data_IF_617137386788
#
_entry.id   IF_617137386788
#
_cell.length_a   1.000
_cell.length_b   1.000
_cell.length_c   1.000
_cell.angle_alpha   90.00
_cell.angle_beta   90.00
_cell.angle_gamma   90.00
#
_symmetry.space_group_name_H-M   'P 1'
#
loop_
_entity.id
_entity.type
_entity.pdbx_description
1 polymer ?
#
# COMPACT_ATOMS: atom_id res chain seq x y z
N UNK A 1 9.42 14.44 -11.63
CA UNK A 1 8.60 13.95 -11.88
C UNK A 1 8.17 14.37 -13.21
N UNK A 2 8.83 14.93 -14.33
CA UNK A 2 8.38 14.95 -15.90
C UNK A 2 8.68 13.68 -16.75
N UNK A 3 10.20 13.24 -16.01
CA UNK A 3 11.34 12.25 -16.35
C UNK A 3 10.05 10.83 -16.25
N UNK A 4 9.90 10.85 -15.21
CA UNK A 4 9.08 9.39 -14.03
C UNK A 4 7.46 8.94 -15.11
N UNK A 5 7.07 10.60 -15.75
CA UNK A 5 5.73 10.49 -16.30
C UNK A 5 6.17 9.71 -18.10
N UNK A 6 6.98 10.37 -18.38
CA UNK A 6 7.63 10.18 -20.10
C UNK A 6 8.10 8.70 -19.88
N UNK A 7 8.73 8.17 -18.74
CA UNK A 7 9.08 7.11 -18.97
C UNK A 7 7.66 6.02 -18.97
N UNK A 8 6.50 6.52 -18.08
CA UNK A 8 5.65 5.45 -17.58
C UNK A 8 4.21 5.19 -18.97
N UNK A 9 5.01 6.56 -20.05
CA UNK A 9 3.61 6.70 -20.87
C UNK A 9 5.12 6.17 -22.37
N UNK A 10 6.31 6.32 -22.00
CA UNK A 10 6.97 5.47 -23.14
C UNK A 10 8.23 4.53 -22.56
N UNK A 11 7.56 3.43 -22.48
CA UNK A 11 8.60 2.08 -21.59
C UNK A 11 9.88 2.11 -22.54
N UNK A 12 9.28 1.80 -23.88
CA UNK A 12 10.95 1.62 -24.81
C UNK A 12 12.14 2.98 -24.43
N UNK A 13 11.99 3.84 -23.29
CA UNK A 13 12.92 5.09 -23.00
C UNK A 13 14.12 4.40 -21.78
N UNK A 14 14.20 2.80 -21.30
CA UNK A 14 15.06 2.08 -20.43
C UNK A 14 15.07 2.04 -19.13
N UNK A 15 13.96 3.09 -18.50
CA UNK A 15 13.83 3.20 -16.95
C UNK A 15 12.57 2.19 -16.15
N UNK A 16 11.85 0.96 -17.15
CA UNK A 16 10.70 0.16 -17.09
C UNK A 16 11.14 -0.84 -16.16
N UNK A 17 12.47 -1.03 -16.01
CA UNK A 17 12.94 -2.21 -15.35
C UNK A 17 12.58 -2.94 -13.99
N UNK A 18 12.00 -1.49 -13.65
CA UNK A 18 11.86 -1.74 -12.01
C UNK A 18 9.75 -2.33 -12.14
N UNK A 19 9.57 -1.70 -13.09
CA UNK A 19 7.71 -2.44 -12.90
C UNK A 19 8.11 -3.91 -13.55
N UNK A 20 8.96 -3.56 -14.76
CA UNK A 20 8.51 -4.87 -15.25
C UNK A 20 9.18 -6.39 -13.92
N UNK A 21 10.06 -6.28 -13.15
CA UNK A 21 10.99 -6.91 -12.46
C UNK A 21 9.59 -7.08 -11.28
N UNK A 22 8.49 -6.05 -11.21
CA UNK A 22 7.91 -6.14 -10.09
C UNK A 22 6.37 -7.25 -11.22
N UNK A 23 6.17 -6.50 -12.33
CA UNK A 23 4.87 -7.95 -12.90
C UNK A 23 5.61 -8.91 -13.09
N UNK A 24 6.52 -9.43 -13.02
CA UNK A 24 7.40 -11.02 -13.24
C UNK A 24 7.37 -11.20 -11.74
N UNK A 25 7.84 -10.54 -10.58
CA UNK A 25 7.63 -11.39 -9.37
C UNK A 25 6.41 -11.57 -9.11
N UNK A 26 4.88 -11.16 -9.37
CA UNK A 26 3.74 -11.47 -9.79
C UNK A 26 3.29 -12.68 -9.92
N UNK A 27 3.93 -12.83 -11.61
CA UNK A 27 3.78 -13.99 -12.54
C UNK A 27 4.59 -14.75 -12.06
N UNK A 28 5.52 -14.73 -11.08
CA UNK A 28 6.09 -15.91 -11.11
C UNK A 28 5.82 -16.53 -9.85
N UNK A 29 5.23 -15.40 -9.09
CA UNK A 29 4.36 -16.17 -7.36
C UNK A 29 2.89 -17.19 -7.71
N UNK A 30 2.50 -16.53 -8.57
CA UNK A 30 1.50 -17.13 -9.07
C UNK A 30 0.36 -17.09 -7.93
N UNK A 31 -0.71 -17.89 -7.35
CA UNK A 31 -1.57 -17.93 -6.82
C UNK A 31 -1.55 -18.39 -4.98
N UNK A 32 -0.62 -19.47 -5.22
CA UNK A 32 0.26 -19.59 -3.72
C UNK A 32 1.22 -19.13 -3.25
N UNK A 33 2.41 -18.46 -4.17
CA UNK A 33 3.47 -17.89 -3.84
C UNK A 33 4.88 -19.52 -4.22
N UNK A 34 5.82 -18.86 -4.06
CA UNK A 34 6.94 -19.57 -4.08
C UNK A 34 7.59 -20.04 -2.55
N UNK A 35 6.97 -19.48 -1.74
CA UNK A 35 7.03 -19.89 0.10
C UNK A 35 8.04 -18.16 0.08
N UNK A 36 7.92 -18.49 1.41
CA UNK A 36 9.04 -17.08 2.75
C UNK A 36 10.03 -17.49 2.18
N UNK A 37 11.42 -16.36 1.82
CA UNK A 37 12.65 -16.23 1.42
C UNK A 37 12.99 -17.11 -0.02
N UNK A 38 12.14 -17.63 -0.36
CA UNK A 38 12.41 -18.38 -2.00
C UNK A 38 12.48 -17.38 -2.88
N UNK A 39 11.61 -15.79 -2.84
CA UNK A 39 11.91 -15.08 -3.77
C UNK A 39 13.29 -14.61 -4.65
N UNK A 40 13.05 -15.15 -5.53
CA UNK A 40 14.41 -14.83 -6.60
C UNK A 40 14.82 -13.46 -7.01
N UNK A 41 13.83 -12.54 -7.10
CA UNK A 41 13.60 -11.10 -7.67
C UNK A 41 13.24 -10.40 -6.80
N UNK A 42 13.44 -10.54 -5.49
CA UNK A 42 13.71 -9.47 -4.48
C UNK A 42 14.85 -8.80 -4.07
N UNK A 43 16.08 -9.89 -5.26
CA UNK A 43 17.33 -9.57 -5.11
C UNK A 43 17.85 -8.27 -5.71
N UNK A 44 17.29 -8.62 -6.90
CA UNK A 44 17.10 -7.29 -8.28
C UNK A 44 16.52 -6.26 -8.30
N UNK A 45 15.37 -6.71 -7.50
CA UNK A 45 14.63 -4.91 -7.58
C UNK A 45 15.02 -3.75 -6.72
N UNK A 46 15.91 -2.70 -7.02
CA UNK A 46 16.14 -2.16 -6.10
C UNK A 46 14.80 -1.29 -5.07
N UNK A 47 15.42 -1.20 -3.90
CA UNK A 47 14.59 -0.61 -2.87
C UNK A 47 12.95 -1.78 -2.94
N UNK A 48 13.47 -3.23 -2.99
CA UNK A 48 12.71 -4.16 -2.41
C UNK A 48 11.88 -4.01 -1.46
N UNK A 49 12.25 -3.89 -0.34
CA UNK A 49 11.77 -3.73 1.22
C UNK A 49 11.04 -1.85 1.22
N UNK A 50 11.21 -1.24 0.39
CA UNK A 50 10.76 -0.41 1.07
C UNK A 50 9.19 0.16 -0.09
N UNK A 51 9.68 0.55 -1.60
CA UNK A 51 8.61 0.55 -2.55
C UNK A 51 7.96 -0.39 -3.05
N UNK A 52 8.30 -1.51 -3.32
CA UNK A 52 7.98 -2.39 -4.03
C UNK A 52 8.13 -4.12 -3.21
N UNK A 53 7.51 -3.64 -1.62
CA UNK A 53 7.21 -4.81 -0.60
C UNK A 53 6.20 -5.56 -1.23
N UNK A 54 5.17 -5.14 -1.34
CA UNK A 54 3.69 -5.26 -2.05
C UNK A 54 4.11 -6.59 -3.34
N UNK A 55 5.11 -6.22 -4.23
CA UNK A 55 5.81 -7.20 -5.48
C UNK A 55 6.50 -8.41 -4.73
N UNK A 56 6.98 -8.08 -3.95
CA UNK A 56 8.16 -8.94 -3.13
C UNK A 56 6.69 -10.16 -2.13
N UNK A 57 5.69 -9.14 -2.07
CA UNK A 57 5.01 -10.35 -1.44
C UNK A 57 4.15 -11.30 -2.61
N UNK A 58 4.12 -10.26 -3.30
CA UNK A 58 2.99 -11.24 -4.03
C UNK A 58 4.00 -12.28 -5.17
N UNK A 59 5.29 -12.41 -4.93
CA UNK A 59 6.24 -13.21 -5.06
C UNK A 59 6.72 -14.54 -3.97
N UNK A 60 6.53 -14.16 -2.84
CA UNK A 60 6.64 -15.08 -1.84
C UNK A 60 5.41 -15.85 -1.66
N UNK A 61 4.17 -15.05 -1.28
CA UNK A 61 3.16 -15.39 -0.68
C UNK A 61 2.08 -15.58 -1.82
N UNK A 62 2.01 -15.30 -3.47
CA UNK A 62 1.45 -14.93 -3.97
C UNK A 62 0.07 -13.98 -4.06
N UNK A 63 -1.02 -14.10 -4.85
CA UNK A 63 -2.09 -13.43 -4.80
C UNK A 63 -3.13 -13.65 -3.92
N UNK A 64 -3.16 -14.53 -3.78
CA UNK A 64 -4.31 -14.56 -2.20
C UNK A 64 -3.96 -14.26 -0.83
N UNK A 65 -2.60 -13.74 -0.98
CA UNK A 65 -1.92 -13.12 0.19
C UNK A 65 -2.16 -11.46 0.16
N UNK A 66 -1.68 -11.36 -0.93
CA UNK A 66 -1.79 -9.80 -1.48
C UNK A 66 -3.16 -9.21 -1.36
N UNK A 67 -4.78 -10.12 -1.97
CA UNK A 67 -5.71 -10.20 -1.79
C UNK A 67 -6.04 -9.85 -0.29
N UNK A 68 -5.44 -10.74 0.44
CA UNK A 68 -5.90 -9.96 1.96
C UNK A 68 -5.53 -9.08 2.11
N UNK A 69 -4.30 -8.96 2.05
CA UNK A 69 -3.76 -7.66 2.38
C UNK A 69 -4.38 -6.26 2.01
N UNK A 70 -4.85 -6.18 0.72
CA UNK A 70 -6.16 -5.32 0.26
C UNK A 70 -7.18 -5.14 0.95
N UNK A 71 -7.86 -6.50 1.48
CA UNK A 71 -9.02 -6.77 1.99
C UNK A 71 -8.93 -5.93 3.24
N UNK A 72 -7.91 -6.20 3.80
CA UNK A 72 -7.47 -5.87 5.29
C UNK A 72 -7.56 -3.85 5.30
N UNK A 73 -6.79 -3.30 4.46
CA UNK A 73 -6.78 -2.30 4.16
C UNK A 73 -7.97 -1.25 3.68
N UNK A 74 -8.80 -2.24 3.25
CA UNK A 74 -10.68 -1.62 2.87
C UNK A 74 -11.36 -1.74 4.16
N UNK A 75 -10.94 -2.63 5.00
CA UNK A 75 -11.72 -2.95 5.83
C UNK A 75 -11.29 -2.23 6.88
N UNK A 76 -10.18 -0.95 6.94
CA UNK A 76 -9.90 -0.35 7.78
C UNK A 76 -10.53 1.06 7.58
N UNK A 77 -9.97 1.34 6.14
CA UNK A 77 -10.88 2.25 5.04
C UNK A 77 -12.23 2.70 5.58
N UNK A 78 -13.19 1.32 5.03
CA UNK A 78 -14.49 1.70 5.18
C UNK A 78 -14.78 1.55 6.43
N UNK A 79 -14.69 0.73 7.81
CA UNK A 79 -14.88 0.70 8.80
C UNK A 79 -15.03 2.29 9.80
N UNK A 80 -13.39 2.57 9.42
CA UNK A 80 -13.31 4.05 9.73
C UNK A 80 -14.46 5.15 9.16
N UNK A 81 -14.60 5.20 8.05
CA UNK A 81 -15.57 6.01 7.49
C UNK A 81 -17.04 5.66 8.14
N UNK A 82 -17.16 4.17 8.32
CA UNK A 82 -18.90 3.92 8.50
C UNK A 82 -19.19 4.42 9.79
N UNK A 83 -17.82 3.98 10.81
CA UNK A 83 -18.00 4.72 12.42
C UNK A 83 -18.60 6.46 12.65
N UNK A 84 -17.57 6.52 11.72
CA UNK A 84 -17.42 8.45 11.61
C UNK A 84 -18.87 9.00 11.17
N UNK A 85 -19.55 8.05 10.34
CA UNK A 85 -20.46 9.41 9.50
C UNK A 85 -21.96 8.85 10.75
N UNK A 86 -21.75 8.13 11.95
CA UNK A 86 -22.62 7.99 12.66
C UNK A 86 -22.50 8.96 14.40
N UNK A 87 -21.47 9.46 14.19
CA UNK A 87 -21.06 10.66 14.48
C UNK A 87 -21.54 11.71 14.19
N UNK A 88 -22.04 12.80 14.85
CA UNK A 88 -22.92 13.85 15.06
C UNK A 88 -21.68 15.33 15.05
N UNK A 89 -20.50 14.92 15.56
CA UNK A 89 -19.50 16.02 15.40
C UNK A 89 -18.29 16.33 14.21
N UNK A 90 -18.87 17.35 13.78
CA UNK A 90 -18.07 18.08 12.57
C UNK A 90 -16.54 18.07 12.60
N UNK A 91 -15.94 18.10 13.55
CA UNK A 91 -14.72 18.25 13.96
C UNK A 91 -14.46 16.37 13.37
N UNK A 92 -14.82 15.72 14.69
CA UNK A 92 -13.99 14.20 14.61
C UNK A 92 -14.47 13.93 13.03
N UNK A 93 -16.01 14.18 12.25
CA UNK A 93 -15.73 13.70 10.82
C UNK A 93 -14.66 14.04 10.16
N UNK A 94 -14.40 15.55 10.40
CA UNK A 94 -12.91 16.44 9.07
C UNK A 94 -11.68 15.51 9.47
N UNK A 95 -11.79 15.38 10.81
CA UNK A 95 -10.17 14.70 10.99
C UNK A 95 -10.30 13.44 10.39
N UNK A 96 -11.56 12.38 11.14
CA UNK A 96 -11.10 10.88 10.72
C UNK A 96 -11.01 10.89 9.02
N UNK A 97 -12.02 11.35 8.32
CA UNK A 97 -11.77 11.88 6.80
C UNK A 97 -10.75 11.83 6.30
N UNK A 98 -9.80 13.12 7.02
CA UNK A 98 -8.49 13.40 6.40
C UNK A 98 -7.62 12.24 6.80
N UNK A 99 -7.77 11.73 7.63
CA UNK A 99 -6.59 10.93 8.46
C UNK A 99 -6.51 9.19 7.25
N UNK A 100 -8.38 8.84 6.98
CA UNK A 100 -8.65 7.97 6.07
C UNK A 100 -7.98 7.69 4.53
N UNK A 101 -8.03 9.35 4.13
CA UNK A 101 -7.66 9.63 3.19
C UNK A 101 -6.52 9.66 2.35
N UNK A 102 -5.05 10.10 3.17
CA UNK A 102 -4.01 9.90 3.49
C UNK A 102 -3.65 8.34 3.60
N UNK A 103 -4.06 8.02 4.33
CA UNK A 103 -3.71 6.15 4.46
C UNK A 103 -4.04 5.68 3.35
N UNK A 104 -5.54 5.47 2.85
CA UNK A 104 -5.70 4.92 1.85
C UNK A 104 -5.14 5.22 0.85
N UNK A 105 -4.86 6.53 0.25
CA UNK A 105 -3.69 7.45 -0.67
C UNK A 105 -2.72 6.93 -1.04
N UNK A 106 -2.05 6.81 -0.04
CA UNK A 106 -0.46 6.06 0.28
C UNK A 106 -0.67 4.60 -0.09
N UNK A 107 -1.51 3.82 0.38
CA UNK A 107 -1.24 2.43 0.07
C UNK A 107 -1.74 2.13 -1.37
N UNK A 108 -2.91 2.77 -1.84
CA UNK A 108 -3.79 2.85 -3.02
C UNK A 108 -2.94 3.13 -4.26
N UNK A 109 -1.74 4.60 -4.50
CA UNK A 109 -0.67 4.34 -4.87
C UNK A 109 0.78 3.68 -4.71
N UNK A 110 0.62 3.44 -3.44
CA UNK A 110 2.06 2.11 -3.13
C UNK A 110 1.43 0.93 -4.35
N UNK A 111 0.07 -0.11 -4.33
CA UNK A 111 -0.13 -0.91 -4.56
C UNK A 111 -0.49 -0.58 -6.17
N UNK A 112 -0.86 0.53 -6.65
CA UNK A 112 -1.15 0.82 -8.16
C UNK A 112 0.92 0.87 -8.58
N UNK A 113 1.60 0.87 -8.69
CA UNK A 113 2.86 1.72 -8.47
C UNK A 113 3.50 0.19 -8.59
N UNK A 114 3.52 -0.79 -7.65
CA UNK A 114 3.64 -1.89 -7.86
C UNK A 114 3.02 -3.42 -9.18
N UNK A 115 1.54 -3.22 -9.22
CA UNK A 115 0.90 -3.72 -10.41
C UNK A 115 1.14 -2.43 -12.04
N UNK A 116 2.24 -1.71 -12.01
CA UNK A 116 2.63 -1.14 -13.11
C UNK A 116 1.02 0.14 -13.20
N UNK A 117 0.49 0.09 -12.41
CA UNK A 117 -0.82 0.83 -13.28
C UNK A 117 -0.91 2.13 -12.86
N UNK A 118 0.65 2.70 -12.44
CA UNK A 118 1.13 4.04 -11.97
C UNK A 118 2.37 4.51 -11.85
N UNK A 119 3.09 5.76 -12.24
CA UNK A 119 4.49 5.76 -11.95
C UNK A 119 5.17 5.79 -10.80
N UNK A 120 6.11 5.09 -10.87
CA UNK A 120 6.90 4.62 -9.26
C UNK A 120 7.14 6.00 -8.65
N UNK A 121 6.80 6.06 -7.45
CA UNK A 121 7.16 7.54 -6.47
C UNK A 121 7.76 7.05 -5.59
N UNK A 122 7.91 6.11 -5.31
CA UNK A 122 8.87 5.75 -3.90
C UNK A 122 7.97 5.94 -2.48
N UNK A 123 6.69 5.71 -3.02
CA UNK A 123 5.87 5.44 -1.92
C UNK A 123 5.93 4.19 -0.77
N UNK A 124 5.91 4.13 0.56
CA UNK A 124 5.94 2.92 1.20
C UNK A 124 4.30 2.74 1.67
N UNK A 125 4.30 1.24 1.47
CA UNK A 125 3.41 0.59 2.09
C UNK A 125 2.90 0.91 3.05
N UNK A 126 1.81 1.48 4.07
CA UNK A 126 1.75 1.94 5.41
C UNK A 126 1.37 0.79 6.42
N UNK A 127 2.26 0.62 7.49
CA UNK A 127 2.03 -0.59 8.18
C UNK A 127 3.39 -1.79 8.17
N UNK A 128 3.70 -2.29 6.67
CA UNK A 128 4.08 -2.97 5.82
C UNK A 128 5.95 -2.95 4.95
N UNK A 129 5.96 -1.54 4.69
CA UNK A 129 7.19 -1.20 3.85
C UNK A 129 8.20 -1.11 5.17
N UNK A 130 9.29 -1.22 4.91
CA UNK A 130 10.35 -1.03 5.44
C UNK A 130 10.90 0.64 5.60
N UNK A 131 10.97 1.55 7.00
CA UNK A 131 10.89 2.80 6.98
C UNK A 131 10.64 3.54 8.06
N UNK A 132 11.33 3.88 9.11
CA UNK A 132 11.13 3.97 10.49
C UNK A 132 10.13 4.93 10.34
N UNK A 133 10.31 6.54 9.79
CA UNK A 133 9.63 7.62 9.59
C UNK A 133 8.16 7.40 9.60
N UNK A 134 7.98 6.44 8.09
CA UNK A 134 6.63 5.76 7.49
C UNK A 134 5.92 4.94 8.47
N UNK A 135 6.88 4.08 9.36
CA UNK A 135 6.12 3.04 10.56
C UNK A 135 5.51 4.12 11.46
N UNK A 136 6.23 5.23 12.55
CA UNK A 136 5.89 6.11 13.15
C UNK A 136 4.48 6.97 12.79
N UNK A 137 4.47 7.46 11.00
CA UNK A 137 3.59 8.02 10.74
C UNK A 137 2.01 7.52 10.90
N UNK A 138 2.48 6.29 10.06
CA UNK A 138 1.46 5.27 10.28
C UNK A 138 0.45 5.13 11.76
N UNK A 139 1.11 4.68 12.05
CA UNK A 139 1.39 4.23 13.63
C UNK A 139 0.15 5.59 14.42
N UNK A 140 0.80 6.68 14.28
CA UNK A 140 0.00 8.00 14.44
C UNK A 140 -1.58 8.36 14.20
N UNK A 141 -1.02 7.64 12.80
CA UNK A 141 -2.73 7.82 12.23
C UNK A 141 -4.01 6.38 12.68
N UNK A 142 -3.49 5.67 12.57
CA UNK A 142 -4.12 4.29 13.29
C UNK A 142 -4.49 4.43 14.95
N UNK A 143 -3.65 5.24 15.33
CA UNK A 143 -4.03 5.72 17.20
C UNK A 143 -4.71 6.63 17.09
N UNK A 144 -4.85 7.49 15.69
CA UNK A 144 -5.77 8.57 16.47
C UNK A 144 -7.18 8.07 15.47
N UNK A 145 -7.24 7.52 14.60
CA UNK A 145 -8.22 6.82 14.42
C UNK A 145 -9.40 5.60 14.88
N UNK A 146 -8.42 5.41 15.78
CA UNK A 146 -8.67 3.85 17.03
C UNK A 146 -9.49 5.41 17.89
N UNK A 147 -8.68 5.82 18.34
CA UNK A 147 -9.21 6.98 19.67
C UNK A 147 -10.52 7.73 19.60
N UNK A 148 -10.49 8.18 18.01
CA UNK A 148 -11.71 8.84 17.36
C UNK A 148 -13.30 8.31 17.23
N UNK A 149 -12.63 6.49 16.75
CA UNK A 149 -13.72 5.78 16.13
C UNK A 149 -14.10 4.88 17.72
N UNK A 150 -13.57 4.54 18.90
CA UNK A 150 -13.44 3.64 20.02
C UNK A 150 -14.78 4.21 20.74
N UNK A 151 -15.58 5.34 20.49
CA UNK A 151 -16.10 6.08 21.84
C UNK A 151 -17.65 6.04 20.88
N UNK A 152 -17.60 4.96 19.96
CA UNK A 152 -19.02 4.29 19.50
C UNK A 152 -19.77 2.83 19.65
N UNK A 153 -19.05 2.47 20.63
CA UNK A 153 -19.26 1.05 20.77
C UNK A 153 -20.27 1.15 22.33
N UNK A 154 -21.06 2.15 22.73
CA UNK A 154 -21.53 2.18 24.13
C UNK A 154 -23.17 3.25 23.45
N UNK A 155 -23.24 2.84 22.83
CA UNK A 155 -25.36 3.62 22.45
C UNK A 155 -25.64 2.78 21.56
#
# INVERSE_FOLDING_TARGET
VKRRIDIFVDPSSGDSYQIDLSLEAFKSGGLTGKGLGQGILKGKIPDAHTDFIFSVAGEELGYIFCSILIFIFLTIIIRSLLLILKKREVYSLILVVGLVSIFGLQALINISSAIGASPTKGMTLPLISYGGSSMISSSIIIGMLLGHTKGLKKQ
#
